data_IF_892474676200
#
_entry.id   IF_892474676200
#
_cell.length_a   1.000
_cell.length_b   1.000
_cell.length_c   1.000
_cell.angle_alpha   90.00
_cell.angle_beta   90.00
_cell.angle_gamma   90.00
#
_symmetry.space_group_name_H-M   'P 1'
#
loop_
_entity.id
_entity.type
_entity.pdbx_description
1 polymer ?
#
# COMPACT_ATOMS: atom_id res chain seq x y z
N UNK A 1 -3.98 18.36 18.43
CA UNK A 1 -2.63 17.60 18.50
C UNK A 1 -2.67 16.77 16.78
N UNK A 2 -2.06 17.10 16.17
CA UNK A 2 -2.74 16.83 14.54
C UNK A 2 -1.57 15.40 14.69
N UNK A 3 -2.94 14.15 14.42
CA UNK A 3 -2.67 12.78 13.99
C UNK A 3 -1.95 12.49 12.97
N UNK A 4 -0.57 12.80 12.76
CA UNK A 4 0.08 12.56 11.62
C UNK A 4 1.75 12.71 12.15
N UNK A 5 2.46 11.51 11.59
CA UNK A 5 4.19 11.88 12.12
C UNK A 5 4.72 12.89 11.05
N UNK A 6 5.06 13.53 12.16
CA UNK A 6 6.28 14.87 11.92
C UNK A 6 7.24 14.51 10.77
N UNK A 7 7.73 12.95 10.72
CA UNK A 7 8.72 12.27 10.11
C UNK A 7 8.86 11.30 9.44
N UNK A 8 9.31 10.50 9.15
CA UNK A 8 9.31 9.23 7.82
C UNK A 8 10.86 8.79 7.48
N UNK A 9 11.20 7.94 7.55
CA UNK A 9 12.68 7.63 7.85
C UNK A 9 13.29 8.94 8.33
N UNK A 10 13.04 9.59 9.29
CA UNK A 10 14.14 10.74 9.69
C UNK A 10 14.15 11.65 9.18
N UNK A 11 13.02 11.95 7.93
CA UNK A 11 13.27 12.61 6.67
C UNK A 11 11.54 13.59 7.48
N UNK A 12 11.76 15.09 7.52
CA UNK A 12 10.38 15.85 7.63
C UNK A 12 9.37 15.45 6.74
N UNK A 13 7.88 15.55 7.03
CA UNK A 13 7.20 14.93 6.47
C UNK A 13 5.67 16.22 6.52
N UNK A 14 5.14 16.01 5.57
CA UNK A 14 4.17 17.10 6.11
C UNK A 14 2.56 16.67 6.07
N UNK A 15 1.40 16.69 6.42
CA UNK A 15 -0.08 16.18 6.60
C UNK A 15 -0.73 15.17 5.51
N UNK A 16 0.03 15.62 4.07
CA UNK A 16 -0.05 14.80 2.97
C UNK A 16 0.78 13.51 2.74
N UNK A 17 2.02 13.94 3.46
CA UNK A 17 3.27 12.97 2.67
C UNK A 17 3.31 12.11 3.45
N UNK A 18 2.69 11.24 4.56
CA UNK A 18 2.58 10.04 4.98
C UNK A 18 0.89 9.34 4.34
N UNK A 19 -0.12 10.11 3.52
CA UNK A 19 -1.35 9.82 2.75
C UNK A 19 -0.73 9.88 1.20
N UNK A 20 0.08 10.22 0.99
CA UNK A 20 0.15 10.66 -0.90
C UNK A 20 0.05 9.60 -1.34
N UNK A 21 0.30 8.57 -1.25
CA UNK A 21 0.28 7.41 -2.27
C UNK A 21 -1.63 6.92 -2.21
N UNK A 22 -3.09 7.43 -1.33
CA UNK A 22 -3.84 7.08 -0.93
C UNK A 22 -4.41 7.82 -1.02
N UNK A 23 -4.45 9.44 -0.74
CA UNK A 23 -5.22 10.68 -1.08
C UNK A 23 -5.77 10.89 -2.21
N UNK A 24 -5.01 10.91 -3.52
CA UNK A 24 -5.87 11.38 -4.57
C UNK A 24 -6.53 9.67 -5.43
N UNK A 25 -6.43 8.83 -4.85
CA UNK A 25 -7.48 7.31 -4.94
C UNK A 25 -8.80 7.88 -4.09
N UNK A 26 -8.41 7.86 -3.21
CA UNK A 26 -9.79 8.47 -2.06
C UNK A 26 -10.56 9.71 -2.71
N UNK A 27 -10.17 10.41 -3.27
CA UNK A 27 -11.01 11.74 -3.41
C UNK A 27 -11.10 11.66 -5.07
N UNK A 28 -10.57 10.48 -5.88
CA UNK A 28 -11.23 9.87 -7.23
C UNK A 28 -12.18 8.95 -6.95
N UNK A 29 -12.39 8.10 -6.32
CA UNK A 29 -13.52 7.09 -5.86
C UNK A 29 -12.69 5.62 -6.98
N UNK A 30 -11.49 5.47 -7.05
CA UNK A 30 -10.90 4.73 -7.85
C UNK A 30 -10.50 3.26 -6.79
N UNK A 31 -10.96 1.90 -7.60
CA UNK A 31 -10.78 1.01 -7.16
C UNK A 31 -9.12 0.39 -6.71
N UNK A 32 -8.82 0.64 -5.28
CA UNK A 32 -7.43 0.22 -4.89
C UNK A 32 -7.61 -1.29 -3.99
N UNK A 33 -6.49 -1.35 -4.03
CA UNK A 33 -6.10 -2.78 -3.30
C UNK A 33 -5.16 -2.97 -2.65
N UNK A 34 -4.39 -3.20 -1.63
CA UNK A 34 -3.47 -3.19 -0.63
C UNK A 34 -3.06 -4.85 -0.67
N UNK A 35 -1.83 -4.78 -1.09
CA UNK A 35 -1.48 -6.25 -0.79
C UNK A 35 -0.06 -6.59 -0.23
N UNK A 36 0.49 -7.27 0.51
CA UNK A 36 1.74 -7.45 1.09
C UNK A 36 2.44 -7.73 -0.11
N UNK A 37 3.40 -7.57 -0.04
CA UNK A 37 4.42 -7.83 -1.58
C UNK A 37 6.38 -8.16 -0.80
N UNK A 38 6.77 -8.36 0.31
CA UNK A 38 7.49 -8.83 1.24
C UNK A 38 7.93 -8.01 2.36
N UNK A 39 9.55 -8.11 2.69
CA UNK A 39 9.72 -7.38 3.56
C UNK A 39 11.02 -6.73 2.64
N UNK A 40 11.28 -4.83 3.66
CA UNK A 40 12.63 -4.44 3.08
C UNK A 40 13.62 -5.23 3.52
N UNK A 41 14.79 -4.55 3.41
CA UNK A 41 16.62 -5.20 3.94
C UNK A 41 16.44 -5.47 5.70
N UNK A 42 15.74 -4.35 6.32
CA UNK A 42 15.49 -3.80 7.63
C UNK A 42 14.46 -5.03 8.51
N UNK A 43 13.56 -5.68 7.55
CA UNK A 43 12.94 -6.74 8.33
C UNK A 43 11.69 -5.90 7.62
N UNK A 44 11.16 -4.71 7.63
CA UNK A 44 9.61 -4.05 7.83
C UNK A 44 9.24 -4.49 6.71
N UNK A 45 7.50 -4.82 6.65
CA UNK A 45 7.08 -5.43 5.72
C UNK A 45 6.54 -4.21 4.77
N UNK A 46 6.48 -4.64 3.49
CA UNK A 46 6.75 -3.85 2.01
C UNK A 46 4.86 -4.37 1.51
N UNK A 47 3.86 -3.14 1.30
CA UNK A 47 2.78 -3.11 0.54
C UNK A 47 3.12 -2.86 -0.56
N UNK A 48 2.23 -3.28 -1.52
CA UNK A 48 2.29 -2.98 -2.69
C UNK A 48 0.60 -2.56 -3.37
N UNK A 49 0.94 -1.62 -3.86
CA UNK A 49 -1.07 -0.40 -4.34
C UNK A 49 -1.15 -0.58 -5.46
N UNK A 50 -2.61 -1.75 -5.61
CA UNK A 50 -2.65 -1.54 -6.90
C UNK A 50 -4.07 -0.69 -7.39
N UNK A 51 -3.61 -0.13 -8.27
CA UNK A 51 -4.90 1.05 -8.40
C UNK A 51 -5.62 0.64 -9.76
N UNK A 52 -6.98 0.58 -10.01
CA UNK A 52 -7.77 0.44 -11.25
C UNK A 52 -8.04 1.57 -12.05
N UNK A 53 -9.04 1.48 -13.39
CA UNK A 53 -9.89 2.60 -13.93
C UNK A 53 -10.86 2.47 -12.91
N UNK A 54 -11.39 3.80 -12.81
CA UNK A 54 -12.46 4.18 -12.28
C UNK A 54 -14.14 2.65 -12.74
N UNK A 55 -14.53 2.49 -11.48
CA UNK A 55 -15.44 1.44 -11.80
C UNK A 55 -15.27 -0.02 -12.00
N UNK A 56 -13.78 -0.24 -12.36
CA UNK A 56 -13.13 -1.69 -12.31
C UNK A 56 -12.24 -2.30 -11.74
N UNK A 57 -13.06 -2.29 -10.34
CA UNK A 57 -12.93 -3.33 -9.27
C UNK A 57 -12.36 -4.48 -9.52
N UNK A 58 -13.29 -5.36 -10.25
CA UNK A 58 -13.11 -6.46 -11.13
C UNK A 58 -11.38 -6.79 -11.44
N UNK A 59 -11.01 -6.30 -12.18
CA UNK A 59 -9.28 -6.18 -13.01
C UNK A 59 -8.52 -5.89 -11.52
N UNK A 60 -8.91 -5.10 -10.69
CA UNK A 60 -7.64 -5.12 -9.55
C UNK A 60 -7.87 -6.29 -8.45
N UNK A 61 -8.76 -6.53 -8.31
CA UNK A 61 -9.07 -8.07 -7.63
C UNK A 61 -8.42 -9.09 -8.20
N UNK A 62 -8.29 -9.08 -9.60
CA UNK A 62 -7.79 -10.37 -10.49
C UNK A 62 -6.10 -10.27 -10.36
N UNK A 63 -6.08 -8.83 -10.65
CA UNK A 63 -4.54 -8.49 -10.21
C UNK A 63 -4.13 -8.77 -8.97
N UNK A 64 -4.85 -8.45 -7.83
CA UNK A 64 -4.13 -9.02 -6.55
C UNK A 64 -4.02 -10.48 -6.80
N UNK A 65 -5.11 -10.85 -7.04
CA UNK A 65 -5.18 -12.32 -6.82
C UNK A 65 -4.24 -13.26 -7.57
N UNK A 66 -3.71 -12.44 -8.87
CA UNK A 66 -2.76 -13.54 -9.24
C UNK A 66 -1.31 -12.90 -9.02
N UNK A 67 -1.28 -11.67 -7.90
CA UNK A 67 0.41 -11.55 -7.32
C UNK A 67 -0.10 -12.50 -6.24
N UNK A 68 -1.08 -12.47 -5.17
CA UNK A 68 -1.26 -13.81 -4.24
C UNK A 68 -0.71 -15.13 -4.78
N UNK A 69 -0.72 -15.59 -5.65
CA UNK A 69 -0.34 -17.03 -6.40
C UNK A 69 1.19 -16.85 -6.15
N UNK A 70 1.52 -15.74 -6.48
CA UNK A 70 3.49 -16.15 -6.62
C UNK A 70 3.58 -16.08 -4.70
N UNK A 71 3.10 -15.30 -4.19
CA UNK A 71 2.87 -15.41 -2.72
C UNK A 71 4.68 -15.64 -2.10
N UNK A 72 5.35 -14.78 -2.53
CA UNK A 72 7.00 -15.33 -1.73
C UNK A 72 6.73 -14.84 -0.32
N UNK A 73 6.07 -14.42 0.24
CA UNK A 73 5.65 -13.49 1.87
C UNK A 73 4.83 -14.80 2.48
N UNK A 74 4.33 -15.57 2.05
CA UNK A 74 3.44 -16.21 2.71
C UNK A 74 4.40 -17.44 3.52
N UNK A 75 4.36 -17.31 4.66
CA UNK A 75 5.31 -18.03 5.93
C UNK A 75 6.16 -17.41 6.72
N UNK A 76 6.44 -16.24 6.68
CA UNK A 76 6.68 -15.07 7.16
C UNK A 76 5.94 -14.00 8.13
N UNK A 77 6.49 -14.04 9.33
CA UNK A 77 5.91 -13.46 9.97
C UNK A 77 6.55 -12.40 10.76
N UNK A 78 6.18 -11.36 11.06
CA UNK A 78 6.37 -10.07 11.89
C UNK A 78 6.62 -10.65 13.72
N UNK A 79 8.60 -10.61 13.51
CA UNK A 79 9.11 -11.02 15.14
C UNK A 79 8.33 -9.63 16.13
#
# INVERSE_FOLDING_TARGET
>A
GDDYPEQIPGKPTTYLGWTGISYPFNLTGQPAASIPCGFASDGLPVGLQIVGRWRDDLTVLKAAAAFEEIAPWQGTRPG
#
